data_IF_879742012017
#
_entry.id   IF_879742012017
#
_cell.length_a   1.000
_cell.length_b   1.000
_cell.length_c   1.000
_cell.angle_alpha   90.00
_cell.angle_beta   90.00
_cell.angle_gamma   90.00
#
_symmetry.space_group_name_H-M   'P 1'
#
loop_
_entity.id
_entity.type
_entity.pdbx_description
1 polymer ?
#
# COMPACT_ATOMS: atom_id res chain seq x y z
N UNK A 1 -7.28 -21.82 2.88
CA UNK A 1 -6.19 -20.90 3.25
C UNK A 1 -6.23 -19.71 2.45
N UNK A 2 -6.71 -18.57 3.27
CA UNK A 2 -6.56 -17.00 2.27
C UNK A 2 -5.03 -16.35 2.48
N UNK A 3 -4.73 -15.33 1.42
CA UNK A 3 -3.50 -14.79 1.82
C UNK A 3 -3.44 -13.81 2.98
N UNK A 4 -2.34 -13.40 3.78
CA UNK A 4 -2.44 -12.83 4.73
C UNK A 4 -2.83 -10.99 4.39
N UNK A 5 -2.82 -10.54 2.68
CA UNK A 5 -2.94 -9.29 2.89
C UNK A 5 -4.24 -8.85 2.46
N UNK A 6 -5.11 -10.53 1.87
CA UNK A 6 -6.50 -10.56 1.62
C UNK A 6 -7.10 -10.91 2.95
N UNK A 7 -6.41 -11.23 4.09
CA UNK A 7 -7.35 -11.19 5.43
C UNK A 7 -7.14 -10.11 5.90
N UNK A 8 -5.52 -9.53 5.69
CA UNK A 8 -5.99 -7.70 6.20
C UNK A 8 -7.04 -7.01 5.86
N UNK A 9 -7.44 -6.72 4.19
CA UNK A 9 -8.29 -6.27 3.89
C UNK A 9 -9.93 -6.82 3.77
N UNK A 10 -9.93 -8.18 4.53
CA UNK A 10 -11.20 -8.55 5.07
C UNK A 10 -11.42 -8.18 6.17
N UNK A 11 -10.40 -8.18 7.33
CA UNK A 11 -10.24 -7.26 8.34
C UNK A 11 -10.70 -5.91 8.78
N UNK A 12 -10.37 -5.34 7.80
CA UNK A 12 -10.52 -3.60 7.54
C UNK A 12 -12.04 -3.45 6.53
N UNK A 13 -12.56 -4.18 6.16
CA UNK A 13 -14.12 -4.55 5.77
C UNK A 13 -15.25 -4.60 7.36
N UNK A 14 -14.18 -5.40 8.36
CA UNK A 14 -15.20 -6.15 9.76
C UNK A 14 -15.03 -5.57 10.68
N UNK A 15 -14.38 -5.03 11.04
CA UNK A 15 -13.58 -3.96 12.42
C UNK A 15 -13.24 -2.94 12.00
N UNK A 16 -12.66 -2.51 10.67
CA UNK A 16 -11.63 -1.31 10.60
C UNK A 16 -12.02 -0.13 10.12
N UNK A 17 -11.33 0.35 8.82
CA UNK A 17 -11.65 1.65 8.77
C UNK A 17 -12.63 1.36 7.33
N UNK A 18 -12.79 0.27 6.66
CA UNK A 18 -13.51 -0.07 5.41
C UNK A 18 -14.86 -0.86 6.21
N UNK A 19 -15.24 -0.49 7.27
CA UNK A 19 -16.75 -1.69 7.85
C UNK A 19 -17.63 -0.17 7.06
N UNK A 20 -18.44 -1.56 6.94
CA UNK A 20 -20.00 -0.99 6.22
C UNK A 20 -19.57 -0.62 4.48
N UNK A 21 -18.43 -0.15 4.10
CA UNK A 21 -17.97 0.04 2.17
C UNK A 21 -18.09 -1.55 1.66
N UNK A 22 -18.26 -1.31 0.29
CA UNK A 22 -18.44 -2.44 -0.08
C UNK A 22 -17.17 -2.44 -1.32
N UNK A 23 -16.55 -1.25 -1.26
CA UNK A 23 -15.54 -0.68 -2.71
C UNK A 23 -14.26 -0.33 -2.14
N UNK A 24 -13.21 -1.44 -1.65
CA UNK A 24 -11.93 -0.41 -1.20
C UNK A 24 -10.79 -1.48 -1.48
N UNK A 25 -9.61 -0.77 -0.92
CA UNK A 25 -8.13 -1.51 -1.68
C UNK A 25 -7.75 -0.85 -0.30
N UNK A 26 -6.64 -1.82 0.04
CA UNK A 26 -5.30 -2.09 1.55
C UNK A 26 -4.25 -2.02 0.45
N UNK A 27 -3.34 -1.89 1.11
CA UNK A 27 -2.04 -1.51 0.75
C UNK A 27 -1.70 -2.30 1.88
N UNK A 28 -0.62 -3.19 1.93
CA UNK A 28 0.02 -3.13 3.07
C UNK A 28 1.50 -3.11 2.87
N UNK A 29 1.84 -1.52 3.48
CA UNK A 29 3.36 -1.14 3.16
C UNK A 29 4.40 -1.96 4.55
N UNK A 30 5.13 -2.97 4.37
CA UNK A 30 6.11 -3.95 5.42
C UNK A 30 6.99 -4.00 4.81
N UNK A 31 8.19 -5.26 5.16
CA UNK A 31 8.82 -5.46 4.13
C UNK A 31 8.85 -5.55 2.66
N UNK A 32 7.96 -5.96 2.40
CA UNK A 32 7.31 -6.01 1.03
C UNK A 32 6.45 -5.05 0.77
N UNK A 33 5.14 -4.99 0.29
CA UNK A 33 4.06 -4.56 -0.64
C UNK A 33 2.99 -5.20 -1.22
N UNK A 34 2.24 -6.09 -0.02
CA UNK A 34 1.04 -6.29 -0.17
C UNK A 34 -0.33 -6.12 -0.78
N UNK A 35 -1.80 -6.55 -1.49
CA UNK A 35 -2.66 -5.76 -1.37
C UNK A 35 -3.90 -6.07 -1.23
N UNK A 36 -4.99 -6.30 -1.20
CA UNK A 36 -6.12 -6.99 -0.73
C UNK A 36 -7.65 -5.31 -1.28
N UNK A 37 -7.93 -5.98 -2.10
CA UNK A 37 -9.29 -5.32 -2.92
C UNK A 37 -10.29 -6.16 -2.52
N UNK A 38 -11.57 -5.78 -1.99
CA UNK A 38 -12.92 -5.70 -2.03
C UNK A 38 -13.32 -5.05 -3.38
N UNK A 39 -14.70 -5.60 -4.12
CA UNK A 39 -15.40 -4.66 -4.90
C UNK A 39 -16.93 -5.24 -4.66
N UNK A 40 -17.73 -4.50 -4.94
CA UNK A 40 -19.30 -4.66 -4.17
C UNK A 40 -19.42 -6.01 -3.14
N UNK A 41 -18.85 -5.72 -2.00
CA UNK A 41 -18.83 -6.11 -0.81
C UNK A 41 -18.08 -8.07 -0.61
N UNK A 42 -17.35 -8.21 -2.06
CA UNK A 42 -16.40 -9.59 -2.12
C UNK A 42 -14.88 -9.15 -1.90
N UNK A 43 -14.32 -10.11 -1.79
CA UNK A 43 -12.99 -10.01 -1.93
C UNK A 43 -12.60 -10.31 -3.45
N UNK A 44 -11.44 -9.66 -3.95
CA UNK A 44 -11.25 -9.74 -5.19
C UNK A 44 -10.06 -10.65 -5.29
N UNK A 45 -9.95 -12.07 -5.59
CA UNK A 45 -9.15 -13.04 -5.31
C UNK A 45 -8.44 -13.52 -7.11
N UNK A 46 -8.89 -12.88 -8.25
CA UNK A 46 -8.88 -13.26 -9.67
C UNK A 46 -8.82 -14.51 -10.10
N UNK A 47 -9.19 -15.24 -11.20
CA UNK A 47 -9.54 -16.74 -11.34
C UNK A 47 -7.96 -17.67 -10.85
N UNK A 48 -7.30 -17.08 -10.74
CA UNK A 48 -6.29 -18.20 -10.11
C UNK A 48 -5.87 -18.56 -8.71
N UNK A 49 -6.45 -17.45 -7.98
CA UNK A 49 -6.49 -16.88 -6.94
C UNK A 49 -5.19 -15.86 -6.01
N UNK A 50 -4.55 -15.16 -7.59
CA UNK A 50 -3.49 -14.69 -7.05
C UNK A 50 -3.60 -12.98 -7.82
N UNK A 51 -4.98 -12.58 -7.43
CA UNK A 51 -5.58 -10.93 -7.59
C UNK A 51 -5.21 -10.30 -6.43
N UNK A 52 -5.09 -9.25 -6.57
CA UNK A 52 -4.59 -7.80 -5.94
C UNK A 52 -3.74 -7.97 -5.19
N UNK A 53 -2.27 -8.57 -5.84
CA UNK A 53 -0.98 -8.18 -5.73
C UNK A 53 -0.85 -6.52 -5.96
N UNK A 54 -0.87 -5.88 -5.19
CA UNK A 54 -0.76 -4.42 -5.47
C UNK A 54 0.82 -4.17 -5.67
N UNK A 55 1.95 -5.09 -4.45
CA UNK A 55 3.10 -4.53 -4.93
C UNK A 55 3.70 -4.89 -6.22
N UNK A 56 2.95 -5.49 -7.04
CA UNK A 56 3.70 -6.09 -8.57
C UNK A 56 2.90 -4.94 -9.47
N UNK A 57 2.82 -3.94 -9.46
CA UNK A 57 1.95 -2.68 -9.90
C UNK A 57 3.47 -2.40 -11.01
N UNK A 58 3.26 -2.09 -12.03
CA UNK A 58 4.78 -1.96 -12.35
C UNK A 58 5.20 -0.55 -12.39
N UNK A 59 5.60 0.17 -12.12
CA UNK A 59 5.91 1.55 -12.09
C UNK A 59 7.37 2.18 -12.23
N UNK A 60 8.13 1.31 -13.72
CA UNK A 60 8.97 1.73 -14.25
C UNK A 60 10.61 2.29 -13.55
N UNK A 61 10.60 1.60 -12.17
CA UNK A 61 12.01 1.94 -11.61
C UNK A 61 12.54 0.55 -12.46
N UNK A 62 14.09 0.34 -11.92
CA UNK A 62 14.92 -0.81 -12.36
C UNK A 62 15.31 -1.47 -11.50
N UNK A 63 14.98 -1.42 -10.26
CA UNK A 63 14.76 -2.34 -9.07
C UNK A 63 14.53 -3.89 -9.46
N UNK A 64 14.63 -4.99 -9.16
CA UNK A 64 14.12 -6.23 -8.91
C UNK A 64 13.15 -6.74 -7.09
N UNK A 65 12.44 -7.18 -7.33
CA UNK A 65 11.33 -7.25 -5.92
C UNK A 65 12.63 -8.10 -5.34
N UNK A 66 12.68 -7.69 -3.75
CA UNK A 66 13.45 -8.61 -3.12
C UNK A 66 13.29 -10.18 -2.47
N UNK A 67 11.74 -10.48 -2.75
CA UNK A 67 11.18 -11.88 -2.67
C UNK A 67 11.00 -12.81 -3.87
N UNK A 68 12.33 -12.67 -4.59
CA UNK A 68 12.19 -13.87 -5.48
C UNK A 68 10.82 -13.89 -6.63
N UNK A 69 10.44 -12.97 -6.64
CA UNK A 69 9.51 -13.12 -8.08
C UNK A 69 9.74 -12.65 -8.94
N UNK A 70 11.37 -12.47 -9.08
CA UNK A 70 11.98 -12.10 -10.34
C UNK A 70 11.48 -11.02 -11.76
N UNK A 71 10.32 -10.47 -11.00
CA UNK A 71 10.24 -8.80 -11.51
C UNK A 71 11.22 -8.27 -11.59
N UNK A 72 10.49 -7.10 -12.44
CA UNK A 72 11.53 -5.55 -12.41
C UNK A 72 10.55 -4.70 -12.64
N UNK A 73 10.80 -3.52 -11.72
CA UNK A 73 10.19 -2.79 -11.94
C UNK A 73 8.79 -2.24 -10.82
N UNK A 74 8.37 -3.41 -10.38
CA UNK A 74 7.66 -3.42 -9.10
C UNK A 74 7.49 -2.46 -8.41
N UNK A 75 6.16 -2.04 -7.73
CA UNK A 75 6.32 -1.25 -6.68
C UNK A 75 7.17 -1.52 -5.55
N UNK A 76 7.06 -2.89 -5.21
CA UNK A 76 7.27 -3.48 -3.71
C UNK A 76 8.67 -3.11 -4.05
N UNK A 77 9.59 -3.42 -4.77
CA UNK A 77 11.31 -3.27 -5.04
C UNK A 77 11.97 -2.16 -4.93
N UNK A 78 11.28 -1.03 -4.69
CA UNK A 78 11.18 0.51 -4.55
C UNK A 78 10.28 1.02 -3.12
N UNK A 79 9.48 0.51 -2.79
CA UNK A 79 8.43 1.27 -1.60
C UNK A 79 8.25 0.33 -0.47
N UNK A 80 8.66 -0.70 -0.92
CA UNK A 80 8.64 -2.06 1.01
C UNK A 80 9.90 -1.51 1.19
N UNK A 81 9.97 -2.08 2.71
CA UNK A 81 10.99 -1.75 3.34
C UNK A 81 12.26 -2.39 3.10
N UNK A 82 12.63 -3.42 2.25
CA UNK A 82 13.49 -3.70 1.83
C UNK A 82 14.16 -3.13 0.31
N UNK A 83 13.12 -2.46 0.02
CA UNK A 83 13.48 -1.18 -1.19
C UNK A 83 13.97 -0.42 -0.77
N UNK A 84 13.21 0.44 0.25
CA UNK A 84 13.58 1.73 0.67
C UNK A 84 15.43 1.29 1.67
N UNK A 85 15.19 0.71 1.81
CA UNK A 85 16.32 0.15 3.05
C UNK A 85 17.95 0.24 2.03
N UNK A 86 17.59 -0.72 0.28
CA UNK A 86 18.48 -0.48 -0.47
C UNK A 86 18.66 0.62 -0.79
N UNK A 87 18.03 1.71 -0.58
CA UNK A 87 18.26 3.19 -1.71
C UNK A 87 19.26 3.63 -0.59
N UNK A 88 18.20 3.60 0.65
CA UNK A 88 19.40 4.40 1.65
C UNK A 88 20.94 4.17 1.80
N UNK A 89 21.23 2.57 1.22
CA UNK A 89 22.01 1.80 2.01
C UNK A 89 22.79 2.83 0.57
N UNK A 90 22.42 2.63 -0.69
CA UNK A 90 23.31 3.39 -1.84
C UNK A 90 23.82 4.26 -2.21
N UNK A 91 23.22 5.38 -0.91
CA UNK A 91 23.21 6.77 -0.34
C UNK A 91 24.50 6.87 0.63
N UNK A 92 24.80 5.82 1.74
CA UNK A 92 25.26 5.83 2.34
C UNK A 92 24.61 6.34 3.79
N UNK A 93 23.42 6.24 3.92
CA UNK A 93 22.50 6.44 4.92
C UNK A 93 21.75 4.99 5.58
N UNK A 94 21.41 5.61 7.38
CA UNK A 94 20.53 4.88 7.79
C UNK A 94 19.29 3.74 6.90
N UNK A 95 19.75 2.75 7.07
CA UNK A 95 18.83 1.75 6.14
C UNK A 95 17.56 1.58 7.02
N UNK A 96 17.41 1.52 8.32
CA UNK A 96 16.34 1.58 9.23
C UNK A 96 14.42 2.40 8.36
N UNK A 97 13.94 2.40 8.44
CA UNK A 97 13.07 3.06 7.15
C UNK A 97 12.27 4.36 8.04
N UNK A 98 12.02 4.16 9.36
CA UNK A 98 11.90 5.06 10.32
C UNK A 98 12.93 6.52 10.44
N UNK A 99 14.26 5.82 10.56
CA UNK A 99 15.22 7.22 10.68
C UNK A 99 15.66 7.53 9.22
N UNK A 100 15.43 6.66 8.21
CA UNK A 100 15.45 7.26 7.31
C UNK A 100 14.47 8.27 6.78
N UNK A 101 13.24 7.96 7.30
CA UNK A 101 12.38 9.12 6.73
C UNK A 101 12.62 10.06 7.58
N UNK A 102 12.77 10.38 8.66
CA UNK A 102 13.15 11.54 9.43
C UNK A 102 13.99 12.15 8.80
N UNK A 103 15.40 11.82 8.42
CA UNK A 103 16.28 12.68 7.36
C UNK A 103 15.82 12.85 6.56
N UNK A 104 14.90 12.84 5.94
CA UNK A 104 14.11 13.36 4.55
C UNK A 104 14.06 14.85 4.67
N UNK A 105 14.11 15.65 6.38
CA UNK A 105 13.88 17.36 6.78
C UNK A 105 14.89 17.45 6.78
N UNK A 106 16.19 17.09 6.99
CA UNK A 106 17.72 17.85 7.27
C UNK A 106 18.52 16.90 6.14
N UNK A 107 18.62 16.24 5.12
CA UNK A 107 19.31 15.66 3.87
C UNK A 107 18.65 15.86 2.90
N UNK A 108 19.46 16.25 2.04
CA UNK A 108 18.65 16.20 0.55
C UNK A 108 18.43 15.02 0.25
N UNK A 109 19.48 14.25 0.18
CA UNK A 109 19.77 13.02 -0.64
C UNK A 109 18.51 11.99 0.18
N UNK A 110 18.22 12.13 1.37
CA UNK A 110 17.27 11.42 2.02
C UNK A 110 15.64 12.01 1.12
N UNK A 111 15.57 13.45 1.40
CA UNK A 111 14.29 14.15 0.48
C UNK A 111 14.38 13.70 -1.10
N UNK A 112 15.20 13.51 -2.17
CA UNK A 112 14.83 13.40 -3.00
C UNK A 112 14.72 11.79 -3.54
N UNK A 113 15.48 10.92 -2.50
CA UNK A 113 14.86 9.63 -2.65
C UNK A 113 13.76 9.62 -2.15
N UNK A 114 13.32 9.77 -1.21
CA UNK A 114 11.59 9.62 -0.56
C UNK A 114 10.46 10.04 -1.70
N UNK A 115 11.52 11.64 -2.59
CA UNK A 115 10.09 12.57 -3.52
C UNK A 115 10.18 11.24 -4.14
N UNK A 116 11.16 10.25 -4.91
CA UNK A 116 11.13 9.09 -5.78
C UNK A 116 10.26 8.23 -5.54
N UNK A 117 10.00 7.05 -4.21
CA UNK A 117 9.59 6.34 -3.63
C UNK A 117 8.30 6.52 -3.66
N UNK A 118 7.51 7.79 -2.67
CA UNK A 118 6.46 8.30 -2.78
C UNK A 118 5.71 8.78 -4.09
N UNK A 119 6.62 9.49 -5.30
CA UNK A 119 6.14 9.49 -6.34
C UNK A 119 5.46 8.05 -6.90
N UNK A 120 6.35 7.37 -6.83
CA UNK A 120 5.74 5.45 -7.34
C UNK A 120 5.32 5.49 -6.80
N UNK A 121 4.83 5.24 -5.37
CA UNK A 121 3.58 5.02 -4.48
C UNK A 121 2.54 5.54 -4.82
N UNK A 122 2.42 7.21 -4.85
CA UNK A 122 1.44 7.75 -5.64
C UNK A 122 0.79 7.40 -7.33
N UNK A 123 1.64 7.13 -7.98
CA UNK A 123 1.56 6.19 -9.29
C UNK A 123 0.55 4.89 -8.83
N UNK A 124 1.04 3.98 -8.39
CA UNK A 124 0.13 2.55 -7.86
C UNK A 124 -1.01 3.78 -7.53
N UNK A 125 -1.06 4.10 -6.49
CA UNK A 125 -2.75 4.08 -5.85
C UNK A 125 -3.52 5.07 -7.05
N UNK A 126 -3.00 6.19 -7.55
CA UNK A 126 -3.53 6.76 -8.66
C UNK A 126 -3.85 5.68 -9.65
N UNK A 127 -3.78 5.20 -10.04
CA UNK A 127 -3.95 3.55 -10.75
C UNK A 127 -4.94 2.74 -10.35
N UNK A 128 -4.85 2.54 -9.46
CA UNK A 128 -6.03 1.89 -8.61
C UNK A 128 -6.96 2.50 -8.49
N UNK A 129 -6.80 4.11 -8.45
CA UNK A 129 -8.03 5.03 -8.28
C UNK A 129 -8.82 5.11 -9.33
N UNK A 130 -8.18 5.01 -10.75
CA UNK A 130 -8.85 5.19 -11.93
C UNK A 130 -9.27 3.87 -12.10
N UNK A 131 -9.13 2.79 -11.84
CA UNK A 131 -9.40 1.47 -12.52
C UNK A 131 -10.81 1.17 -11.72
N UNK A 132 -10.91 1.10 -10.36
CA UNK A 132 -11.47 0.51 -9.41
C UNK A 132 -12.52 1.47 -8.63
N UNK A 133 -12.46 2.81 -8.92
CA UNK A 133 -13.38 3.55 -8.20
C UNK A 133 -13.64 3.49 -6.42
N UNK A 134 -12.57 3.05 -6.02
CA UNK A 134 -12.89 2.74 -4.25
C UNK A 134 -13.57 3.92 -3.31
N UNK A 135 -14.42 3.45 -2.59
CA UNK A 135 -14.78 4.22 -1.27
C UNK A 135 -13.73 4.71 -0.65
N UNK A 136 -12.40 3.78 0.01
CA UNK A 136 -11.38 4.28 0.67
C UNK A 136 -9.95 3.23 -0.10
N UNK A 137 -8.82 4.10 0.16
CA UNK A 137 -7.59 3.40 0.27
C UNK A 137 -6.90 3.46 1.39
N UNK A 138 -6.82 1.92 2.10
CA UNK A 138 -6.17 1.99 3.06
C UNK A 138 -4.60 1.49 3.14
N UNK A 139 -3.75 2.58 3.90
CA UNK A 139 -2.80 1.79 3.73
C UNK A 139 -2.22 0.93 5.15
N UNK A 140 -1.90 -0.16 5.75
CA UNK A 140 -1.32 -0.99 6.66
C UNK A 140 0.01 -0.85 6.83
N UNK A 141 0.24 -1.87 7.65
CA UNK A 141 1.69 -2.08 7.68
C UNK A 141 2.98 -1.03 8.55
N UNK A 142 3.97 -1.47 9.05
CA UNK A 142 4.94 -0.32 9.90
C UNK A 142 5.18 0.90 8.94
N UNK A 143 5.46 0.94 7.93
CA UNK A 143 5.33 2.05 6.97
C UNK A 143 4.54 3.44 6.94
N UNK A 144 3.29 2.49 6.66
CA UNK A 144 1.56 3.33 6.64
C UNK A 144 1.93 4.82 8.21
N UNK A 145 2.43 4.13 9.71
CA UNK A 145 2.13 5.07 10.96
C UNK A 145 3.83 6.17 10.52
N UNK A 146 3.90 6.42 9.33
CA UNK A 146 5.27 7.51 9.50
C UNK A 146 4.76 8.96 9.43
N UNK A 147 5.16 9.48 10.16
CA UNK A 147 3.94 10.97 10.41
C UNK A 147 4.23 11.51 9.23
N UNK A 148 3.10 12.33 8.81
CA UNK A 148 3.38 13.09 7.84
C UNK A 148 3.47 12.34 6.60
N UNK A 149 3.14 10.78 6.28
CA UNK A 149 2.41 10.41 4.85
C UNK A 149 1.52 10.60 4.16
N UNK A 150 0.48 10.44 5.24
CA UNK A 150 -0.64 10.73 4.25
C UNK A 150 -0.92 11.83 3.51
N UNK A 151 -0.35 13.12 4.27
CA UNK A 151 -1.00 14.50 3.64
C UNK A 151 0.20 14.33 2.50
N UNK A 152 1.71 13.90 2.66
CA UNK A 152 2.99 14.06 1.46
C UNK A 152 2.40 12.89 0.55
N UNK A 153 1.60 12.09 0.32
CA UNK A 153 1.34 10.90 -0.79
C UNK A 153 -0.13 11.98 -1.27
N UNK A 154 -0.96 12.18 -0.46
CA UNK A 154 -2.44 13.16 -0.78
C UNK A 154 -1.55 14.04 -2.17
N UNK A 155 -0.63 15.12 -1.84
CA UNK A 155 -0.03 16.32 -2.30
C UNK A 155 0.37 15.97 -4.00
N UNK A 156 0.75 14.56 -4.03
CA UNK A 156 1.28 13.47 -4.93
C UNK A 156 0.40 12.93 -5.90
N UNK A 157 -0.69 12.08 -5.12
CA UNK A 157 -1.95 11.65 -5.90
C UNK A 157 -3.05 12.58 -6.25
N UNK A 158 -3.13 13.48 -6.07
CA UNK A 158 -4.23 14.68 -6.73
C UNK A 158 -3.68 15.33 -8.01
N UNK A 159 -2.47 15.38 -8.18
CA UNK A 159 -2.29 15.86 -9.96
C UNK A 159 -1.85 14.53 -10.61
N UNK A 160 -2.02 13.34 -10.32
CA UNK A 160 -2.13 12.30 -11.04
C UNK A 160 -3.53 11.86 -11.50
N UNK A 161 -4.31 12.32 -10.58
CA UNK A 161 -6.19 11.78 -10.69
C UNK A 161 -6.49 12.47 -11.76
N UNK A 162 -7.47 12.23 -12.90
CA UNK A 162 -8.22 12.56 -13.35
C UNK A 162 -8.96 13.69 -12.45
N UNK A 163 -10.03 15.10 -12.82
CA UNK A 163 -10.91 15.84 -12.04
C UNK A 163 -11.96 14.96 -11.30
N UNK A 164 -12.68 14.78 -11.53
CA UNK A 164 -13.51 13.68 -10.77
C UNK A 164 -13.32 12.42 -9.51
N UNK A 165 -12.13 12.53 -9.56
CA UNK A 165 -11.57 11.34 -8.48
C UNK A 165 -10.85 12.24 -7.68
N UNK A 166 -10.43 13.36 -8.14
CA UNK A 166 -9.54 14.48 -6.90
C UNK A 166 -10.71 14.68 -5.76
N UNK A 167 -12.21 14.98 -5.88
CA UNK A 167 -13.05 15.13 -4.74
C UNK A 167 -13.55 14.00 -3.64
N UNK A 168 -13.14 12.81 -4.73
CA UNK A 168 -13.43 11.37 -3.68
C UNK A 168 -11.94 10.62 -3.35
N UNK A 169 -11.16 11.45 -3.55
CA UNK A 169 -10.16 10.81 -2.88
C UNK A 169 -9.83 10.75 -1.40
N UNK A 170 -9.89 9.84 -0.87
CA UNK A 170 -10.19 8.95 1.06
C UNK A 170 -8.60 7.93 0.94
N UNK A 171 -7.97 8.95 1.52
CA UNK A 171 -7.08 7.66 1.92
C UNK A 171 -6.73 7.77 3.37
N UNK A 172 -6.83 6.76 3.80
CA UNK A 172 -6.78 6.40 5.15
C UNK A 172 -5.44 5.33 6.22
N UNK A 173 -5.01 5.58 7.22
CA UNK A 173 -4.33 4.57 7.81
C UNK A 173 -4.72 3.75 8.87
N UNK A 174 -4.50 1.83 8.44
CA UNK A 174 -5.06 1.03 8.89
C UNK A 174 -4.92 1.41 10.54
N UNK A 175 -6.43 1.61 11.15
CA UNK A 175 -6.85 1.56 12.75
C UNK A 175 -6.52 0.11 14.05
N UNK A 176 -6.73 -1.01 12.91
CA UNK A 176 -6.14 -2.10 13.48
C UNK A 176 -4.88 -2.57 13.68
N UNK A 177 -4.00 -2.22 12.68
CA UNK A 177 -2.96 -2.39 12.27
C UNK A 177 -2.51 -3.68 12.24
N UNK A 178 -1.21 -4.52 12.98
CA UNK A 178 -1.17 -6.04 12.70
C UNK A 178 -2.24 -6.77 12.81
N UNK A 179 -3.48 -6.42 13.65
CA UNK A 179 -4.27 -7.03 13.87
C UNK A 179 -5.81 -7.33 12.96
N UNK A 180 -5.48 -6.05 12.22
CA UNK A 180 -6.16 -6.73 10.98
C UNK A 180 -6.37 -7.94 10.13
N UNK A 181 -4.97 -8.44 9.63
CA UNK A 181 -5.31 -10.01 9.37
C UNK A 181 -6.20 -11.40 10.24
N UNK A 182 -6.39 -10.68 11.57
CA UNK A 182 -6.99 -11.68 12.84
C UNK A 182 -8.33 -11.65 12.38
N UNK A 183 -8.84 -10.46 12.62
CA UNK A 183 -9.96 -10.13 12.24
C UNK A 183 -11.00 -10.48 11.08
N UNK A 184 -9.60 -10.21 9.59
CA UNK A 184 -10.06 -10.71 8.73
C UNK A 184 -10.13 -12.30 8.52
N UNK A 185 -9.16 -13.44 9.26
CA UNK A 185 -9.06 -14.59 9.43
C UNK A 185 -10.68 -14.91 10.20
N UNK A 186 -11.21 -13.89 11.33
CA UNK A 186 -12.38 -14.54 11.85
C UNK A 186 -13.49 -14.35 11.12
N UNK A 187 -13.50 -12.89 10.48
CA UNK A 187 -14.88 -12.67 9.22
C UNK A 187 -15.08 -14.02 8.58
N UNK A 188 -13.90 -14.40 7.56
CA UNK A 188 -13.85 -15.52 6.73
C UNK A 188 -14.78 -16.80 7.38
N UNK A 189 -14.53 -16.88 8.68
CA UNK A 189 -15.16 -17.80 9.65
C UNK A 189 -16.81 -17.73 9.82
N UNK A 190 -16.62 -16.50 10.48
CA UNK A 190 -18.07 -16.18 10.66
C UNK A 190 -18.93 -15.50 9.49
N UNK A 191 -18.77 -15.97 8.37
CA UNK A 191 -19.32 -15.88 6.87
C UNK A 191 -19.55 -14.67 6.48
N UNK A 192 -19.28 -13.60 7.37
CA UNK A 192 -19.59 -12.07 6.49
C UNK A 192 -18.71 -11.44 5.46
N UNK A 193 -18.11 -11.76 4.77
CA UNK A 193 -17.15 -11.53 3.74
C UNK A 193 -17.22 -12.71 2.80
N UNK A 194 -17.47 -13.35 1.98
CA UNK A 194 -17.35 -14.65 0.82
C UNK A 194 -17.64 -14.27 -0.17
#
# INVERSE_FOLDING_TARGET
VENDANCYALGEGFAGEARGMKDYVVFTLGTGIGGGLVSGGRLITGSHGMGSESGHIWTNHQGFCAGGCAGKGHLEALAGADGIAKVAKNLGLPQDVKTFWTLREKDPRAFQAWETILTHLAGAIASVMHLLDPQVVILGGGISKAPGLIPALEEKILPLLALPFREVLNLRVSSLGKEAPLFGAASLWLGHLS
#
